data_IF_129165367750
#
_entry.id   IF_129165367750
#
_cell.length_a   1.000
_cell.length_b   1.000
_cell.length_c   1.000
_cell.angle_alpha   90.00
_cell.angle_beta   90.00
_cell.angle_gamma   90.00
#
_symmetry.space_group_name_H-M   'P 1'
#
loop_
_entity.id
_entity.type
_entity.pdbx_description
1 polymer ?
#
# COMPACT_ATOMS: atom_id res chain seq x y z
N UNK A 1 -4.75 -14.96 11.71
CA UNK A 1 -4.01 -14.53 11.54
C UNK A 1 -3.40 -13.35 11.58
N UNK A 2 -2.73 -12.59 11.59
CA UNK A 2 -2.85 -10.67 10.91
C UNK A 2 -2.46 -10.78 9.62
N UNK A 3 -2.87 -9.66 9.02
CA UNK A 3 -2.71 -9.65 7.67
C UNK A 3 -3.08 -7.83 7.46
N UNK A 4 -1.61 -7.98 6.38
CA UNK A 4 -1.14 -6.23 6.08
C UNK A 4 -1.82 -6.14 4.25
N UNK A 5 -2.17 -4.97 3.98
CA UNK A 5 -2.00 -4.69 2.61
C UNK A 5 -1.39 -3.74 2.48
N UNK A 6 -0.31 -3.55 1.55
CA UNK A 6 0.25 -2.62 1.26
C UNK A 6 -0.28 -2.08 -0.33
N UNK A 7 -0.10 -0.46 -0.26
CA UNK A 7 -1.27 0.40 -1.52
C UNK A 7 -0.20 1.35 -2.39
N UNK A 8 0.57 0.73 -3.17
CA UNK A 8 1.55 1.82 -3.58
C UNK A 8 1.22 2.19 -5.10
N UNK A 9 1.54 3.04 -5.21
CA UNK A 9 1.57 4.01 -6.62
C UNK A 9 3.46 3.16 -7.37
N UNK A 10 2.55 2.79 -8.71
CA UNK A 10 3.62 2.08 -9.58
C UNK A 10 4.62 3.04 -10.39
N UNK A 11 5.48 3.07 -10.01
CA UNK A 11 6.89 3.55 -9.94
C UNK A 11 6.87 3.14 -11.66
N UNK A 12 7.18 2.26 -12.28
CA UNK A 12 7.04 2.16 -13.44
C UNK A 12 6.73 2.92 -14.57
N UNK A 13 5.01 3.89 -14.05
CA UNK A 13 4.73 5.19 -14.73
C UNK A 13 5.22 6.06 -14.77
N UNK A 14 6.47 6.12 -13.76
CA UNK A 14 7.18 7.48 -13.24
C UNK A 14 8.34 7.93 -14.00
N UNK A 15 8.65 8.77 -14.97
CA UNK A 15 9.97 8.66 -15.46
C UNK A 15 10.81 9.14 -14.05
N UNK A 16 12.31 8.62 -15.08
CA UNK A 16 13.55 8.60 -13.85
C UNK A 16 13.77 7.67 -12.46
N UNK A 17 13.05 7.25 -11.91
CA UNK A 17 12.97 6.15 -10.83
C UNK A 17 13.10 5.31 -11.25
N UNK A 18 14.10 5.06 -10.67
CA UNK A 18 14.47 2.92 -10.25
C UNK A 18 13.05 2.50 -10.13
N UNK A 19 12.26 1.52 -11.00
CA UNK A 19 10.92 1.41 -10.27
C UNK A 19 11.58 -0.44 -9.27
N UNK A 20 12.07 -0.78 -10.36
CA UNK A 20 13.16 -2.26 -9.74
C UNK A 20 13.78 -2.47 -8.26
N UNK A 21 14.23 -0.96 -7.80
CA UNK A 21 14.76 -1.02 -6.50
C UNK A 21 13.66 -0.54 -4.97
N UNK A 22 12.90 0.58 -6.20
CA UNK A 22 11.72 0.47 -4.96
C UNK A 22 10.95 -0.80 -4.66
N UNK A 23 10.46 -1.26 -5.86
CA UNK A 23 9.98 -2.90 -5.94
C UNK A 23 10.65 -3.69 -4.05
N UNK A 24 11.55 -3.83 -4.91
CA UNK A 24 12.41 -4.83 -4.08
C UNK A 24 12.46 -4.05 -2.98
N UNK A 25 12.73 -3.14 -2.37
CA UNK A 25 12.57 -2.46 -1.20
C UNK A 25 11.52 -2.71 -0.82
N UNK A 26 10.24 -2.67 -0.91
CA UNK A 26 9.15 -3.26 -0.23
C UNK A 26 8.79 -4.19 -0.38
N UNK A 27 9.10 -5.59 -1.24
CA UNK A 27 9.01 -6.59 -1.43
C UNK A 27 9.66 -7.45 -0.02
N UNK A 28 11.18 -7.11 0.42
CA UNK A 28 12.17 -7.32 1.28
C UNK A 28 11.48 -6.68 2.62
N UNK A 29 10.09 -5.83 2.79
CA UNK A 29 9.44 -5.55 4.05
C UNK A 29 8.37 -6.72 4.03
N UNK A 30 8.00 -7.25 3.07
CA UNK A 30 6.76 -7.85 2.80
C UNK A 30 7.20 -9.17 3.52
N UNK A 31 8.64 -9.47 2.93
CA UNK A 31 8.81 -11.06 3.10
C UNK A 31 9.24 -10.81 4.68
N UNK A 32 9.74 -9.83 4.99
CA UNK A 32 9.88 -10.05 6.81
C UNK A 32 8.78 -10.02 7.39
N UNK A 33 7.51 -9.50 7.05
CA UNK A 33 6.39 -9.70 7.98
C UNK A 33 6.05 -11.33 7.43
N UNK A 34 6.12 -11.78 6.54
CA UNK A 34 6.03 -13.16 5.88
C UNK A 34 6.67 -14.05 6.92
N UNK A 35 7.71 -13.41 7.29
CA UNK A 35 8.11 -14.69 8.15
C UNK A 35 7.91 -14.57 9.85
N UNK A 36 7.83 -13.36 9.86
CA UNK A 36 7.19 -13.53 11.56
C UNK A 36 5.42 -13.75 11.39
N UNK A 37 4.81 -14.60 10.31
CA UNK A 37 3.34 -15.32 10.31
C UNK A 37 2.22 -14.42 10.31
N UNK A 38 3.05 -13.01 9.66
CA UNK A 38 2.15 -11.66 9.21
C UNK A 38 1.87 -12.47 7.55
N UNK A 39 0.50 -12.11 6.91
CA UNK A 39 0.29 -12.68 5.97
C UNK A 39 0.06 -10.77 5.05
N UNK A 40 1.08 -11.02 4.40
CA UNK A 40 1.59 -9.17 3.83
C UNK A 40 1.32 -9.60 2.25
N UNK A 41 0.98 -8.12 1.52
CA UNK A 41 0.35 -8.34 0.14
C UNK A 41 0.32 -6.69 -0.71
N UNK A 42 1.14 -6.58 -1.77
CA UNK A 42 0.93 -5.67 -2.64
C UNK A 42 0.37 -5.10 -3.39
N UNK A 43 -0.01 -4.17 -3.66
CA UNK A 43 -1.77 -3.83 -4.21
C UNK A 43 -1.08 -2.58 -4.96
N UNK A 44 -0.44 -2.57 -6.58
CA UNK A 44 -0.27 -1.19 -7.14
C UNK A 44 -0.51 -0.58 -8.17
N UNK A 45 -1.28 0.80 -7.50
CA UNK A 45 -1.84 1.73 -8.36
C UNK A 45 -1.29 2.89 -9.41
N UNK A 46 -2.01 2.88 -10.45
CA UNK A 46 -1.87 4.27 -10.97
C UNK A 46 -3.27 5.62 -11.81
N UNK A 47 -2.57 6.99 -11.32
CA UNK A 47 -3.49 7.98 -11.59
C UNK A 47 -4.29 7.74 -12.88
N UNK A 48 -4.66 6.73 -13.59
CA UNK A 48 -5.20 7.18 -15.13
C UNK A 48 -7.01 6.27 -15.09
N UNK A 49 -7.16 6.22 -13.75
CA UNK A 49 -8.43 5.98 -13.52
C UNK A 49 -9.44 4.64 -12.84
N UNK A 50 -8.13 3.76 -13.00
CA UNK A 50 -8.23 2.25 -12.72
C UNK A 50 -8.29 1.98 -10.98
N UNK A 51 -7.78 3.08 -10.09
CA UNK A 51 -7.39 3.06 -9.26
C UNK A 51 -8.74 2.29 -8.27
N UNK A 52 -9.45 2.35 -8.68
CA UNK A 52 -10.88 2.11 -7.42
C UNK A 52 -10.87 0.30 -7.87
N UNK A 53 -10.69 0.61 -9.18
CA UNK A 53 -10.91 -1.25 -8.91
C UNK A 53 -9.99 -1.76 -8.68
N UNK A 54 -8.92 -1.55 -8.87
CA UNK A 54 -7.45 -2.50 -8.53
C UNK A 54 -7.73 -2.75 -6.47
N UNK A 55 -8.38 -1.41 -6.27
CA UNK A 55 -8.34 -0.85 -4.90
C UNK A 55 -9.45 -1.90 -4.71
N UNK A 56 -10.48 -2.23 -4.77
CA UNK A 56 -11.95 -2.64 -4.72
C UNK A 56 -11.15 -4.50 -4.35
N UNK A 57 -10.81 -4.41 -5.76
CA UNK A 57 -10.38 -5.80 -5.56
C UNK A 57 -9.47 -6.67 -4.56
N UNK A 58 -8.37 -5.67 -4.79
CA UNK A 58 -7.23 -5.97 -3.40
C UNK A 58 -8.04 -5.82 -1.71
N UNK A 59 -8.51 -4.49 -1.67
CA UNK A 59 -9.19 -4.88 -0.32
C UNK A 59 -10.18 -5.81 -0.17
N UNK A 60 -11.05 -6.56 -0.79
CA UNK A 60 -12.03 -7.64 -0.63
C UNK A 60 -11.66 -8.86 -0.83
N UNK A 61 -10.59 -9.21 -0.87
CA UNK A 61 -9.77 -10.38 -0.71
C UNK A 61 -10.30 -10.65 0.40
N UNK A 62 -10.06 -9.97 1.70
CA UNK A 62 -10.40 -10.51 3.09
C UNK A 62 -10.68 -9.26 3.88
N UNK A 63 -10.56 -9.57 5.29
CA UNK A 63 -10.40 -8.65 6.43
C UNK A 63 -9.29 -8.21 6.77
N UNK A 64 -8.54 -6.80 6.23
CA UNK A 64 -7.37 -7.05 6.41
C UNK A 64 -7.14 -5.93 7.54
N UNK A 65 -5.97 -6.48 8.40
CA UNK A 65 -5.78 -5.71 9.82
C UNK A 65 -5.43 -4.23 9.68
N UNK A 66 -4.62 -4.29 8.97
CA UNK A 66 -3.55 -2.76 8.75
C UNK A 66 -3.78 -2.77 6.78
N UNK A 67 -3.87 -1.45 6.26
CA UNK A 67 -3.48 -0.68 5.08
C UNK A 67 -2.60 -0.04 5.00
N UNK A 68 -1.32 0.00 4.75
CA UNK A 68 -0.23 1.01 4.50
C UNK A 68 -0.72 1.41 3.33
N UNK A 69 -0.23 2.95 3.33
CA UNK A 69 -0.73 3.76 2.16
C UNK A 69 0.97 4.68 1.71
N UNK A 70 1.23 3.95 0.96
CA UNK A 70 2.82 3.88 0.56
C UNK A 70 2.54 5.82 0.53
N UNK A 71 4.07 5.85 0.56
CA UNK A 71 4.74 7.85 0.45
C UNK A 71 4.36 8.09 -0.66
N UNK A 72 4.81 6.89 -2.37
CA UNK A 72 4.44 7.17 -3.46
C UNK A 72 3.20 7.91 -3.65
N UNK A 73 2.24 7.79 -3.35
CA UNK A 73 0.76 7.82 -3.55
C UNK A 73 0.52 9.73 -2.83
N UNK A 74 1.04 9.63 -1.62
CA UNK A 74 0.69 10.91 -0.48
C UNK A 74 2.13 12.13 -0.84
N UNK A 75 3.17 11.68 -1.25
CA UNK A 75 4.06 13.10 -1.01
C UNK A 75 3.79 13.40 -2.39
N UNK A 76 3.96 13.07 -3.52
CA UNK A 76 4.03 14.44 -4.82
C UNK A 76 2.42 14.80 -4.80
N UNK A 77 2.31 16.31 -4.57
CA UNK A 77 1.18 16.92 -4.39
C UNK A 77 0.23 16.96 -5.88
N UNK A 78 0.90 16.34 -6.89
CA UNK A 78 -0.18 16.34 -8.02
C UNK A 78 -0.79 14.72 -8.12
N UNK A 79 -0.98 14.22 -6.55
CA UNK A 79 -1.43 12.78 -6.52
C UNK A 79 -2.46 13.30 -5.51
N UNK A 80 -2.36 14.19 -5.15
CA UNK A 80 -3.87 14.53 -3.60
C UNK A 80 -4.76 14.20 -3.80
N UNK A 81 -6.01 14.20 -5.07
CA UNK A 81 -6.84 13.29 -5.71
C UNK A 81 -6.77 11.40 -5.82
N UNK A 82 -5.48 11.00 -5.91
CA UNK A 82 -5.80 10.08 -5.95
C UNK A 82 -5.51 9.32 -4.61
N UNK A 83 -4.56 10.36 -3.37
CA UNK A 83 -4.63 9.74 -2.19
C UNK A 83 -6.09 10.01 -1.28
N UNK A 84 -6.91 10.62 -1.65
CA UNK A 84 -8.43 11.10 -1.28
C UNK A 84 -8.99 9.93 -1.88
N UNK A 85 -9.07 9.37 -3.23
CA UNK A 85 -9.25 8.09 -3.46
C UNK A 85 -9.64 7.19 -2.72
N UNK A 86 -7.69 6.44 -2.78
CA UNK A 86 -7.60 5.47 -1.78
C UNK A 86 -7.94 6.06 -0.57
N UNK A 87 -7.90 6.39 0.48
CA UNK A 87 -8.40 7.13 1.71
C UNK A 87 -9.93 6.39 1.77
N UNK A 88 -10.65 6.85 0.90
CA UNK A 88 -12.35 6.77 0.77
C UNK A 88 -12.33 5.32 0.08
N UNK A 89 -11.94 4.68 -0.55
CA UNK A 89 -11.73 3.20 -0.88
C UNK A 89 -11.63 2.03 0.19
N UNK A 90 -10.58 2.47 1.24
CA UNK A 90 -10.00 2.17 2.53
C UNK A 90 -11.06 2.32 3.67
N UNK A 91 -11.87 3.13 4.04
CA UNK A 91 -13.47 3.51 4.56
C UNK A 91 -14.17 2.72 3.73
N UNK A 92 -14.20 2.70 2.74
CA UNK A 92 -15.25 1.89 1.84
C UNK A 92 -14.98 0.48 2.03
N UNK A 93 -14.32 -0.12 1.42
CA UNK A 93 -13.96 -1.60 1.17
C UNK A 93 -13.32 -2.67 2.35
N UNK A 94 -12.26 -1.78 3.18
CA UNK A 94 -12.06 -2.47 4.44
C UNK A 94 -12.30 -1.32 5.91
N UNK A 95 -13.25 -1.31 5.99
CA UNK A 95 -13.57 -0.39 7.24
C UNK A 95 -13.18 -0.85 8.92
N UNK A 96 -12.68 -2.40 8.43
CA UNK A 96 -12.06 -2.36 9.67
C UNK A 96 -10.93 -2.21 10.06
N UNK A 97 -10.06 -1.82 8.71
CA UNK A 97 -8.40 -2.38 8.53
C UNK A 97 -7.86 -0.60 9.47
N UNK A 98 -6.79 -0.53 9.95
CA UNK A 98 -6.19 0.42 10.63
C UNK A 98 -5.31 1.15 9.43
N UNK A 99 -5.64 2.19 9.48
CA UNK A 99 -4.58 2.87 8.48
C UNK A 99 -2.88 3.44 8.31
N UNK A 100 -2.20 3.00 8.05
CA UNK A 100 -0.59 3.16 8.19
C UNK A 100 0.23 3.93 6.92
N UNK A 101 0.90 4.82 7.47
CA UNK A 101 2.03 5.31 6.24
C UNK A 101 3.25 4.77 6.49
N UNK A 102 3.75 4.49 5.61
CA UNK A 102 5.82 4.52 5.50
C UNK A 102 6.03 5.69 5.24
N UNK A 103 7.30 5.88 5.37
CA UNK A 103 8.48 7.25 5.22
C UNK A 103 9.05 7.09 3.46
N UNK A 104 9.58 5.49 3.38
CA UNK A 104 10.11 5.54 2.40
C UNK A 104 9.86 3.63 2.51
N UNK A 105 9.90 2.88 0.82
CA UNK A 105 10.16 1.32 0.91
C UNK A 105 10.70 0.52 1.82
N UNK A 106 11.46 0.81 2.69
CA UNK A 106 12.88 0.15 3.27
C UNK A 106 11.68 0.50 5.03
N UNK A 107 10.84 1.13 5.38
CA UNK A 107 9.87 1.31 6.73
C UNK A 107 8.69 0.40 6.59
N UNK A 108 8.37 0.26 5.56
CA UNK A 108 6.79 -0.69 5.34
C UNK A 108 6.54 -1.44 6.36
N UNK A 109 7.53 -2.46 6.64
CA UNK A 109 6.90 -3.28 8.09
C UNK A 109 6.74 -2.40 9.12
N UNK A 110 7.97 -1.88 9.88
CA UNK A 110 7.80 -0.80 10.49
C UNK A 110 6.24 0.19 10.84
N UNK A 111 6.03 0.81 9.94
CA UNK A 111 4.75 1.46 9.49
C UNK A 111 3.38 0.04 9.66
N UNK A 112 3.03 -0.71 9.08
CA UNK A 112 2.21 -1.87 9.69
C UNK A 112 2.23 -2.19 10.86
N UNK A 113 3.27 -2.55 11.78
CA UNK A 113 3.69 -2.95 13.00
C UNK A 113 3.11 -1.97 14.30
N UNK A 114 3.11 -0.90 14.06
CA UNK A 114 2.71 -0.06 14.41
C UNK A 114 1.52 -0.02 14.77
N UNK A 115 0.47 -0.22 14.18
CA UNK A 115 -0.77 -0.53 14.24
C UNK A 115 -1.69 -1.87 14.37
N UNK A 116 -0.68 -3.17 14.45
CA UNK A 116 -0.62 -4.20 14.27
C UNK A 116 -1.38 -4.91 15.82
#
# INVERSE_FOLDING_TARGET
MSSILVIGYDARTVPGLDAEAIHSGVEAELERLREQGVHASLALVVADGSAEGVMRDALSQRDWDVVVVGAGIRRPDELVGLFEEVVECVRRFAPGAKVAFNTHPGDTAEAALRHL
#
